data_IF_781619914337
#
_entry.id   IF_781619914337
#
_cell.length_a   1.000
_cell.length_b   1.000
_cell.length_c   1.000
_cell.angle_alpha   90.00
_cell.angle_beta   90.00
_cell.angle_gamma   90.00
#
_symmetry.space_group_name_H-M   'P 1'
#
loop_
_entity.id
_entity.type
_entity.pdbx_description
1 polymer ?
#
# COMPACT_ATOMS: atom_id res chain seq x y z
N UNK A 1 9.42 -25.78 28.83
CA UNK A 1 9.07 -26.66 28.06
C UNK A 1 7.62 -26.47 27.69
N UNK A 2 7.02 -25.33 26.66
CA UNK A 2 5.80 -25.13 25.98
C UNK A 2 6.39 -25.02 24.55
N UNK A 3 6.61 -25.78 23.86
CA UNK A 3 6.29 -25.56 22.09
C UNK A 3 5.60 -27.07 21.66
N UNK A 4 4.25 -26.69 21.21
CA UNK A 4 3.72 -27.85 20.22
C UNK A 4 2.35 -27.32 21.15
N UNK A 5 1.69 -27.05 20.18
CA UNK A 5 0.14 -27.41 20.25
C UNK A 5 -0.66 -25.98 19.24
N UNK A 6 -0.01 -24.90 18.78
CA UNK A 6 -1.04 -24.57 17.60
C UNK A 6 -1.02 -24.73 16.28
N UNK A 7 -0.44 -25.94 15.72
CA UNK A 7 -0.48 -26.40 14.53
C UNK A 7 -1.99 -27.16 13.79
N UNK A 8 -2.68 -27.94 15.09
CA UNK A 8 -3.63 -28.73 15.25
C UNK A 8 -5.25 -27.99 15.29
N UNK A 9 -4.88 -26.66 16.44
CA UNK A 9 -6.23 -26.02 15.59
C UNK A 9 -6.73 -25.07 14.59
N UNK A 10 -5.44 -25.09 13.82
CA UNK A 10 -5.89 -24.50 12.40
C UNK A 10 -6.55 -25.33 11.70
N UNK A 11 -6.26 -26.69 11.61
CA UNK A 11 -6.72 -28.17 10.80
C UNK A 11 -8.21 -27.88 11.11
N UNK A 12 -8.63 -27.66 12.34
CA UNK A 12 -10.01 -27.97 13.01
C UNK A 12 -10.83 -26.65 12.13
N UNK A 13 -10.30 -25.91 12.39
CA UNK A 13 -11.37 -24.52 12.24
C UNK A 13 -11.44 -24.21 10.29
N UNK A 14 -10.60 -25.06 9.51
CA UNK A 14 -11.14 -25.10 8.24
C UNK A 14 -12.13 -25.79 7.97
N UNK A 15 -12.50 -26.77 8.65
CA UNK A 15 -13.45 -27.72 8.05
C UNK A 15 -14.86 -27.42 8.51
N UNK A 16 -15.04 -26.11 9.53
CA UNK A 16 -16.00 -25.96 9.99
C UNK A 16 -16.85 -24.82 9.37
N UNK A 17 -15.99 -23.80 8.53
CA UNK A 17 -16.28 -22.41 7.57
C UNK A 17 -17.42 -23.72 5.96
N UNK A 18 -17.16 -24.73 6.15
CA UNK A 18 -17.77 -25.17 4.49
C UNK A 18 -19.10 -25.85 5.04
N UNK A 19 -19.50 -25.95 6.61
CA UNK A 19 -20.47 -26.05 6.90
C UNK A 19 -21.65 -25.43 6.87
N UNK A 20 -21.84 -24.03 6.12
CA UNK A 20 -23.00 -23.16 6.39
C UNK A 20 -24.18 -23.79 4.96
N UNK A 21 -24.73 -25.06 5.46
CA UNK A 21 -25.68 -25.51 4.26
C UNK A 21 -27.05 -24.36 4.16
N UNK A 22 -27.26 -23.80 3.24
CA UNK A 22 -28.24 -23.57 1.98
C UNK A 22 -28.94 -24.45 1.75
N UNK A 23 -30.43 -24.46 2.26
CA UNK A 23 -31.74 -25.22 2.45
C UNK A 23 -31.82 -26.21 0.67
N UNK A 24 -32.23 -27.10 0.54
CA UNK A 24 -32.51 -27.69 -0.54
C UNK A 24 -34.00 -27.82 -1.04
N UNK A 25 -34.46 -26.61 -1.19
CA UNK A 25 -36.07 -26.28 -2.00
C UNK A 25 -36.00 -25.04 -2.62
N UNK A 26 -35.01 -25.11 -3.96
CA UNK A 26 -35.71 -24.02 -4.85
C UNK A 26 -34.39 -24.25 -5.88
N UNK A 27 -34.02 -25.22 -6.70
CA UNK A 27 -32.96 -24.95 -8.11
C UNK A 27 -34.11 -25.82 -9.37
N UNK A 28 -35.21 -26.16 -9.19
CA UNK A 28 -35.52 -26.69 -10.48
C UNK A 28 -35.30 -25.62 -11.33
N UNK A 29 -35.16 -26.00 -12.64
CA UNK A 29 -35.21 -24.96 -14.49
C UNK A 29 -33.85 -24.48 -14.79
N UNK A 30 -33.09 -24.89 -15.15
CA UNK A 30 -31.70 -24.31 -16.02
C UNK A 30 -31.75 -26.22 -17.06
N UNK A 31 -31.69 -25.98 -18.76
CA UNK A 31 -31.05 -27.39 -19.31
C UNK A 31 -29.71 -27.07 -19.27
N UNK A 32 -29.16 -27.12 -18.30
CA UNK A 32 -27.70 -27.59 -18.22
C UNK A 32 -27.77 -29.45 -17.97
N UNK A 33 -26.84 -29.76 -19.01
CA UNK A 33 -26.67 -31.15 -18.81
C UNK A 33 -25.80 -31.69 -17.33
N UNK A 34 -26.31 -32.38 -16.43
CA UNK A 34 -26.08 -32.39 -15.40
C UNK A 34 -24.65 -32.72 -14.68
N UNK A 35 -24.13 -32.28 -14.45
CA UNK A 35 -22.67 -31.74 -14.31
C UNK A 35 -22.53 -32.54 -12.75
N UNK A 36 -21.68 -33.74 -12.88
CA UNK A 36 -21.49 -34.07 -11.71
C UNK A 36 -20.18 -33.86 -10.73
N UNK A 37 -18.95 -33.36 -11.95
CA UNK A 37 -17.26 -33.10 -11.58
C UNK A 37 -17.67 -31.56 -10.98
N UNK A 38 -17.10 -31.12 -10.04
CA UNK A 38 -16.97 -29.64 -9.56
C UNK A 38 -15.36 -29.81 -8.88
N UNK A 39 -14.74 -28.83 -9.81
CA UNK A 39 -13.42 -28.61 -8.45
C UNK A 39 -13.90 -27.11 -7.56
N UNK A 40 -13.13 -27.36 -6.36
CA UNK A 40 -13.73 -26.20 -5.36
C UNK A 40 -15.36 -26.45 -5.17
N UNK A 41 -16.25 -25.04 -5.72
CA UNK A 41 -17.61 -25.10 -5.73
C UNK A 41 -18.23 -24.52 -6.37
N UNK A 42 -17.12 -24.88 -7.63
CA UNK A 42 -17.78 -24.95 -8.71
C UNK A 42 -18.13 -23.56 -9.44
N UNK A 43 -17.66 -22.49 -8.80
CA UNK A 43 -17.97 -20.75 -9.51
C UNK A 43 -16.84 -20.60 -10.68
N UNK A 44 -15.37 -21.32 -10.63
CA UNK A 44 -14.47 -21.25 -11.42
C UNK A 44 -13.83 -22.16 -12.06
N UNK A 45 -13.49 -21.84 -13.11
CA UNK A 45 -13.07 -22.77 -14.25
C UNK A 45 -11.49 -22.63 -14.80
N UNK A 46 -11.33 -21.46 -14.03
CA UNK A 46 -9.33 -21.18 -14.47
C UNK A 46 -8.95 -20.69 -13.57
N UNK A 47 -7.70 -21.98 -12.45
CA UNK A 47 -6.77 -21.77 -11.13
C UNK A 47 -5.53 -21.58 -11.38
N UNK A 48 -5.33 -20.33 -10.79
CA UNK A 48 -3.85 -20.05 -10.40
C UNK A 48 -2.76 -21.05 -9.66
N UNK A 49 -1.26 -21.34 -10.25
CA UNK A 49 -0.58 -21.86 -9.79
C UNK A 49 0.85 -21.64 -9.72
N UNK A 50 1.78 -21.63 -8.37
CA UNK A 50 2.89 -21.00 -8.68
C UNK A 50 3.94 -22.00 -9.72
N UNK A 51 4.96 -21.40 -10.36
CA UNK A 51 6.14 -22.21 -11.72
C UNK A 51 6.83 -23.10 -10.25
N UNK A 52 6.84 -24.67 -10.52
CA UNK A 52 8.05 -25.46 -9.87
C UNK A 52 7.46 -25.85 -8.80
N UNK A 53 6.14 -25.38 -8.20
CA UNK A 53 5.80 -26.06 -7.15
C UNK A 53 5.01 -27.41 -7.10
N UNK A 54 4.93 -28.08 -5.69
CA UNK A 54 3.86 -29.11 -6.18
C UNK A 54 2.39 -28.90 -5.22
N UNK A 55 1.23 -29.14 -6.01
CA UNK A 55 0.34 -28.68 -4.98
C UNK A 55 -0.98 -29.43 -5.03
N UNK A 56 -2.13 -29.35 -4.96
CA UNK A 56 -3.13 -30.13 -4.53
C UNK A 56 -4.36 -29.74 -5.32
N UNK A 57 -5.37 -30.66 -5.79
CA UNK A 57 -6.42 -29.69 -6.09
C UNK A 57 -7.59 -30.66 -5.83
N UNK A 58 -8.49 -30.45 -4.98
CA UNK A 58 -9.54 -31.58 -4.89
C UNK A 58 -10.80 -31.63 -5.69
N UNK A 59 -11.19 -32.45 -6.30
CA UNK A 59 -12.45 -32.55 -7.27
C UNK A 59 -13.13 -32.91 -6.22
N UNK A 60 -14.68 -32.41 -6.38
CA UNK A 60 -15.88 -32.94 -5.88
C UNK A 60 -16.52 -33.71 -7.09
N UNK A 61 -17.50 -34.93 -6.54
CA UNK A 61 -18.29 -35.36 -7.08
C UNK A 61 -19.62 -35.78 -6.62
N UNK A 62 -20.63 -35.24 -7.12
CA UNK A 62 -22.31 -35.68 -7.08
C UNK A 62 -22.77 -37.12 -7.30
N UNK A 63 -22.02 -37.33 -8.23
CA UNK A 63 -22.39 -38.48 -8.95
C UNK A 63 -23.15 -39.93 -7.31
N UNK A 64 -24.42 -40.29 -7.75
CA UNK A 64 -24.46 -41.26 -6.90
C UNK A 64 -24.78 -42.47 -8.00
N UNK A 65 -23.96 -43.29 -7.80
CA UNK A 65 -24.11 -44.75 -8.49
C UNK A 65 -26.08 -45.48 -8.03
N UNK A 66 -26.57 -45.26 -8.87
CA UNK A 66 -27.73 -46.01 -9.13
C UNK A 66 -27.44 -47.17 -8.68
N UNK A 67 -28.33 -48.05 -7.71
CA UNK A 67 -28.45 -49.14 -7.73
C UNK A 67 -29.56 -49.11 -8.26
N UNK A 68 -29.76 -49.75 -9.92
CA UNK A 68 -30.93 -50.10 -10.04
C UNK A 68 -30.84 -49.86 -12.21
N UNK A 69 -29.69 -50.53 -12.35
CA UNK A 69 -29.74 -50.97 -14.06
C UNK A 69 -29.27 -52.75 -14.25
N UNK A 70 -30.44 -53.78 -14.53
CA UNK A 70 -30.65 -54.92 -14.74
C UNK A 70 -29.23 -55.34 -14.21
N UNK A 71 -28.35 -55.80 -13.45
CA UNK A 71 -27.23 -56.98 -12.99
C UNK A 71 -25.80 -56.26 -12.75
N UNK A 72 -26.25 -54.87 -12.76
CA UNK A 72 -24.18 -54.31 -12.58
C UNK A 72 -24.53 -53.43 -11.09
N UNK A 73 -23.82 -53.93 -10.46
CA UNK A 73 -23.09 -53.83 -9.02
C UNK A 73 -21.89 -52.70 -9.42
N UNK A 74 -21.84 -51.14 -9.65
CA UNK A 74 -21.07 -50.42 -9.71
C UNK A 74 -20.16 -50.10 -7.97
N UNK A 75 -19.30 -50.67 -7.67
CA UNK A 75 -18.33 -51.13 -6.83
C UNK A 75 -17.64 -50.42 -6.61
N UNK A 76 -16.94 -48.95 -7.24
CA UNK A 76 -15.76 -47.82 -7.28
C UNK A 76 -15.93 -46.81 -8.35
N UNK A 77 -16.41 -45.46 -7.90
CA UNK A 77 -15.90 -44.47 -8.67
C UNK A 77 -14.46 -43.84 -8.38
N UNK A 78 -14.21 -43.93 -9.43
CA UNK A 78 -12.75 -43.13 -9.83
C UNK A 78 -12.32 -42.12 -10.54
N UNK A 79 -11.68 -41.15 -10.18
CA UNK A 79 -11.49 -40.05 -11.09
C UNK A 79 -10.16 -40.45 -12.25
N UNK A 80 -9.95 -39.98 -13.19
CA UNK A 80 -8.90 -39.88 -14.04
C UNK A 80 -8.39 -38.23 -14.13
N UNK A 81 -7.54 -37.88 -13.87
CA UNK A 81 -7.49 -36.22 -14.60
C UNK A 81 -5.74 -36.82 -15.27
N UNK A 82 -5.39 -35.67 -16.56
CA UNK A 82 -4.80 -35.33 -17.56
C UNK A 82 -4.27 -34.20 -17.23
N UNK A 83 -3.39 -33.70 -17.38
CA UNK A 83 -2.93 -32.23 -18.25
C UNK A 83 -3.06 -32.75 -19.82
N UNK A 84 -3.47 -31.46 -20.39
CA UNK A 84 -2.87 -31.67 -21.91
C UNK A 84 -2.00 -31.08 -22.68
N UNK A 85 -1.16 -30.61 -20.79
CA UNK A 85 0.24 -29.39 -21.06
C UNK A 85 1.07 -29.77 -19.95
N UNK A 86 1.41 -31.06 -20.30
CA UNK A 86 2.27 -32.29 -19.07
C UNK A 86 3.66 -31.04 -18.84
N UNK A 87 4.35 -29.75 -19.85
CA UNK A 87 5.47 -29.46 -19.07
C UNK A 87 5.00 -28.03 -18.61
N UNK A 88 4.08 -27.46 -18.88
CA UNK A 88 3.35 -26.50 -17.56
C UNK A 88 2.69 -27.25 -16.29
N UNK A 89 1.93 -28.27 -16.26
CA UNK A 89 1.60 -29.38 -15.19
C UNK A 89 1.39 -30.68 -15.22
N UNK A 90 2.35 -31.33 -14.59
CA UNK A 90 2.20 -32.70 -14.34
C UNK A 90 1.41 -33.35 -12.96
N UNK A 91 0.66 -34.36 -13.58
CA UNK A 91 -0.60 -35.12 -12.32
C UNK A 91 0.41 -36.28 -11.63
N UNK A 92 0.55 -35.98 -10.69
CA UNK A 92 1.38 -36.66 -9.89
C UNK A 92 1.00 -37.62 -9.28
N UNK A 93 -0.05 -37.89 -8.96
CA UNK A 93 -1.61 -38.98 -8.61
C UNK A 93 -2.73 -38.43 -8.18
N UNK A 94 -3.77 -39.44 -8.42
CA UNK A 94 -5.14 -39.41 -8.03
C UNK A 94 -5.56 -40.33 -6.86
N UNK A 95 -5.79 -39.87 -5.55
CA UNK A 95 -6.49 -40.19 -4.52
C UNK A 95 -7.45 -39.91 -4.10
N UNK A 96 -8.37 -41.29 -3.19
CA UNK A 96 -9.79 -40.78 -3.64
C UNK A 96 -9.32 -40.78 -1.37
N UNK A 97 -10.11 -39.59 -1.37
CA UNK A 97 -10.47 -38.96 0.17
C UNK A 97 -11.97 -39.42 0.92
N UNK A 98 -12.61 -40.62 0.38
CA UNK A 98 -13.71 -40.69 0.72
C UNK A 98 -14.56 -39.31 0.45
N UNK A 99 -15.88 -40.34 0.97
CA UNK A 99 -17.20 -39.63 1.40
C UNK A 99 -17.84 -38.07 2.22
N UNK A 100 -17.72 -37.32 1.90
CA UNK A 100 -17.98 -36.69 2.76
C UNK A 100 -19.57 -35.91 2.29
N UNK A 101 -20.55 -36.68 3.12
CA UNK A 101 -22.09 -35.89 3.10
C UNK A 101 -21.98 -37.31 1.69
N UNK A 102 -22.56 -36.07 0.50
CA UNK A 102 -23.93 -36.36 -0.08
C UNK A 102 -22.64 -36.98 -1.87
N UNK A 103 -21.57 -36.67 -1.53
CA UNK A 103 -20.35 -36.00 -2.68
C UNK A 103 -19.17 -36.67 -2.13
N UNK A 104 -18.48 -38.10 -3.37
CA UNK A 104 -16.88 -37.75 -3.46
C UNK A 104 -16.00 -37.21 -3.61
N UNK A 105 -15.29 -37.20 -2.62
CA UNK A 105 -13.74 -36.36 -2.84
C UNK A 105 -12.76 -36.90 -3.52
N UNK A 106 -11.74 -36.68 -4.43
CA UNK A 106 -10.83 -36.89 -5.18
C UNK A 106 -9.71 -35.62 -4.85
N UNK A 107 -8.08 -36.16 -4.31
CA UNK A 107 -7.56 -35.20 -4.12
C UNK A 107 -6.41 -35.90 -5.08
N UNK A 108 -6.00 -34.67 -5.95
CA UNK A 108 -5.15 -34.67 -7.22
C UNK A 108 -3.79 -33.75 -6.67
N UNK A 109 -2.43 -34.63 -6.64
CA UNK A 109 -1.30 -33.90 -6.81
C UNK A 109 -0.90 -33.42 -7.68
N UNK A 110 -0.42 -32.67 -7.80
CA UNK A 110 0.18 -31.75 -9.10
C UNK A 110 1.49 -31.37 -8.80
N UNK A 111 2.27 -31.14 -10.27
CA UNK A 111 3.36 -30.59 -9.83
C UNK A 111 3.47 -29.53 -11.31
N UNK A 112 4.03 -27.55 -11.01
CA UNK A 112 4.11 -26.80 -12.13
C UNK A 112 5.35 -26.82 -12.40
N UNK A 113 5.37 -26.42 -13.29
CA UNK A 113 6.59 -26.62 -14.77
C UNK A 113 6.99 -25.20 -15.27
N UNK A 114 6.94 -25.09 -16.70
CA UNK A 114 7.04 -23.46 -17.26
C UNK A 114 6.02 -23.26 -17.13
N UNK A 115 6.23 -21.33 -17.19
CA UNK A 115 4.99 -20.70 -17.24
C UNK A 115 3.59 -21.17 -18.41
N UNK A 116 2.85 -20.78 -18.26
CA UNK A 116 1.51 -20.97 -19.17
C UNK A 116 0.71 -21.49 -18.87
N UNK A 117 -0.79 -21.87 -19.31
CA UNK A 117 -2.18 -22.37 -18.90
C UNK A 117 -2.07 -23.93 -19.60
N UNK A 118 -2.12 -24.82 -18.83
CA UNK A 118 -2.47 -26.03 -19.02
C UNK A 118 -3.91 -26.33 -18.88
N UNK A 119 -4.78 -26.79 -20.08
CA UNK A 119 -5.97 -26.73 -19.77
C UNK A 119 -5.96 -28.68 -19.20
N UNK A 120 -6.61 -29.31 -18.25
CA UNK A 120 -7.11 -30.34 -17.44
C UNK A 120 -8.24 -31.07 -18.28
N UNK A 121 -7.91 -32.68 -18.34
CA UNK A 121 -8.87 -33.45 -19.06
C UNK A 121 -9.50 -34.54 -17.96
N UNK A 122 -10.23 -34.15 -17.24
CA UNK A 122 -10.98 -34.82 -15.93
C UNK A 122 -11.96 -35.68 -16.57
N UNK A 123 -11.85 -37.22 -15.85
CA UNK A 123 -12.81 -37.90 -16.55
C UNK A 123 -13.40 -38.56 -15.44
N UNK A 124 -14.33 -38.76 -14.91
CA UNK A 124 -15.14 -39.59 -13.90
C UNK A 124 -15.47 -40.87 -14.14
N UNK A 125 -14.82 -42.22 -14.08
CA UNK A 125 -15.38 -43.75 -14.24
C UNK A 125 -15.95 -44.44 -13.75
N UNK A 126 -16.86 -44.91 -13.88
CA UNK A 126 -17.23 -46.19 -13.27
C UNK A 126 -16.75 -47.40 -13.24
N UNK A 127 -16.47 -48.14 -12.49
CA UNK A 127 -15.38 -49.68 -12.13
C UNK A 127 -16.52 -50.90 -12.04
N UNK A 128 -16.65 -51.37 -13.05
CA UNK A 128 -18.07 -52.67 -12.94
C UNK A 128 -16.77 -53.85 -12.30
N UNK A 129 -17.70 -54.69 -11.82
CA UNK A 129 -16.52 -56.20 -11.45
C UNK A 129 -16.21 -56.67 -12.64
N UNK A 130 -16.46 -56.93 -13.93
CA UNK A 130 -15.81 -57.86 -14.82
C UNK A 130 -15.89 -56.79 -16.07
N UNK A 131 -16.10 -55.75 -15.99
CA UNK A 131 -16.21 -54.86 -17.85
C UNK A 131 -15.05 -53.95 -17.43
N UNK A 132 -15.12 -53.21 -19.04
CA UNK A 132 -14.32 -52.00 -19.33
C UNK A 132 -14.65 -51.34 -18.67
N UNK A 133 -14.07 -49.96 -18.08
CA UNK A 133 -14.43 -49.06 -16.93
C UNK A 133 -15.41 -48.04 -17.90
N UNK A 134 -17.02 -47.55 -17.68
CA UNK A 134 -17.52 -46.78 -18.19
C UNK A 134 -17.51 -45.24 -17.91
N UNK A 135 -17.05 -44.80 -18.97
CA UNK A 135 -16.73 -42.86 -18.17
C UNK A 135 -18.43 -42.71 -18.04
N UNK A 136 -18.37 -41.85 -17.54
CA UNK A 136 -19.91 -41.24 -16.72
C UNK A 136 -19.85 -39.16 -16.92
N UNK A 137 -18.73 -38.85 -16.98
CA UNK A 137 -18.22 -37.54 -17.10
C UNK A 137 -16.84 -37.03 -17.35
N UNK A 138 -16.87 -36.18 -18.69
CA UNK A 138 -15.48 -36.13 -19.35
C UNK A 138 -15.98 -33.97 -19.29
N UNK A 139 -14.47 -33.63 -18.36
CA UNK A 139 -15.02 -32.13 -17.93
C UNK A 139 -13.43 -31.97 -19.15
N UNK A 140 -13.38 -31.08 -19.82
CA UNK A 140 -12.20 -29.97 -20.39
C UNK A 140 -11.97 -28.11 -20.26
N UNK A 141 -12.98 -28.11 -19.81
CA UNK A 141 -13.12 -26.62 -19.66
C UNK A 141 -12.24 -26.06 -18.26
N UNK A 142 -12.10 -26.94 -17.54
CA UNK A 142 -10.67 -26.56 -16.16
C UNK A 142 -9.63 -26.06 -17.20
N UNK A 143 -8.89 -25.20 -16.66
CA UNK A 143 -7.61 -24.94 -16.76
C UNK A 143 -6.71 -24.47 -15.50
N UNK A 144 -5.40 -24.32 -15.73
CA UNK A 144 -4.71 -24.12 -14.49
C UNK A 144 -3.00 -22.92 -15.23
N UNK A 145 -3.17 -21.69 -14.75
CA UNK A 145 -2.75 -21.04 -15.37
C UNK A 145 -1.27 -21.12 -14.37
N UNK A 146 -0.23 -21.45 -14.72
CA UNK A 146 1.04 -20.96 -14.10
C UNK A 146 1.86 -20.29 -14.45
N UNK A 147 1.75 -19.39 -13.25
CA UNK A 147 2.37 -18.10 -13.61
C UNK A 147 4.05 -17.93 -13.18
N UNK A 148 4.96 -17.44 -14.57
CA UNK A 148 6.31 -17.34 -13.91
C UNK A 148 6.69 -17.05 -12.69
N UNK A 149 6.99 -17.51 -11.44
CA UNK A 149 7.42 -17.60 -10.26
C UNK A 149 8.65 -16.82 -10.36
N UNK A 150 8.28 -16.12 -9.75
CA UNK A 150 9.65 -14.78 -8.73
C UNK A 150 9.72 -15.60 -7.26
N UNK A 151 11.06 -16.96 -7.32
CA UNK A 151 11.59 -17.28 -6.93
C UNK A 151 11.00 -18.14 -4.89
N UNK A 152 10.79 -19.49 -5.31
CA UNK A 152 10.63 -20.11 -4.03
C UNK A 152 10.53 -19.47 -2.83
N UNK A 153 9.84 -18.49 -1.93
CA UNK A 153 10.26 -18.60 -0.59
C UNK A 153 8.59 -18.66 0.08
N UNK A 154 8.55 -19.10 1.81
CA UNK A 154 7.42 -19.40 2.53
C UNK A 154 7.27 -17.53 2.36
N UNK A 155 7.83 -16.72 2.26
CA UNK A 155 7.89 -15.48 2.38
C UNK A 155 7.11 -14.84 1.22
N UNK A 156 5.82 -15.90 0.49
CA UNK A 156 5.60 -14.97 -0.86
C UNK A 156 4.02 -15.55 -0.20
N UNK A 157 3.43 -16.52 0.53
CA UNK A 157 2.48 -16.33 1.49
C UNK A 157 2.04 -14.71 2.14
N UNK A 158 3.56 -14.86 3.00
CA UNK A 158 3.07 -12.79 3.08
C UNK A 158 3.11 -11.79 1.88
N UNK A 159 3.23 -12.30 0.74
CA UNK A 159 3.58 -11.08 -0.59
C UNK A 159 1.98 -11.30 -1.11
N UNK A 160 1.09 -12.15 -0.66
CA UNK A 160 0.07 -11.72 -1.01
C UNK A 160 -0.83 -10.92 -0.31
N UNK A 161 0.02 -10.53 0.87
CA UNK A 161 -0.25 -9.34 1.33
C UNK A 161 0.57 -8.01 1.75
N UNK A 162 0.91 -7.27 0.45
CA UNK A 162 1.65 -6.47 0.77
C UNK A 162 1.31 -4.63 -0.38
N UNK A 163 1.71 -3.97 0.10
CA UNK A 163 1.36 -2.34 -0.65
C UNK A 163 0.36 -1.95 -0.81
N UNK A 164 -0.22 -2.17 -2.09
CA UNK A 164 -1.03 -1.03 -2.66
C UNK A 164 -2.71 -1.69 -2.20
N UNK A 165 -3.21 -3.03 -2.83
CA UNK A 165 -4.11 -3.83 -1.97
C UNK A 165 -4.76 -3.33 -0.65
N UNK A 166 -3.94 -3.30 0.23
CA UNK A 166 -4.04 -3.38 1.91
C UNK A 166 -3.72 -1.82 2.36
N UNK A 167 -3.75 -0.93 1.24
CA UNK A 167 -4.02 0.42 1.41
C UNK A 167 -5.09 1.00 0.57
N UNK A 168 -5.60 0.09 -0.25
CA UNK A 168 -6.51 0.69 -0.75
C UNK A 168 -8.01 0.19 -0.21
N UNK A 169 -7.97 -0.84 0.00
CA UNK A 169 -8.66 -1.78 0.91
C UNK A 169 -8.89 -1.34 2.33
N UNK A 170 -7.94 -1.03 2.86
CA UNK A 170 -8.19 0.04 4.19
C UNK A 170 -9.31 0.55 4.48
N UNK A 171 -10.58 0.46 5.02
CA UNK A 171 -11.21 1.36 5.64
C UNK A 171 -11.18 2.61 6.44
N UNK A 172 -10.10 2.59 7.38
CA UNK A 172 -9.40 3.80 8.08
C UNK A 172 -8.98 4.61 7.37
N UNK A 173 -8.52 4.38 5.77
CA UNK A 173 -7.48 5.38 4.73
C UNK A 173 -8.58 5.62 4.29
N UNK A 174 -9.92 5.69 3.77
CA UNK A 174 -10.83 5.83 3.05
C UNK A 174 -11.80 6.44 3.80
N UNK A 175 -12.03 6.69 5.34
CA UNK A 175 -12.39 7.73 6.20
C UNK A 175 -11.15 8.56 6.85
N UNK A 176 -10.31 8.94 6.69
CA UNK A 176 -9.20 9.79 6.91
C UNK A 176 -9.00 10.61 5.13
N UNK A 177 -9.58 9.82 4.20
CA UNK A 177 -9.14 10.79 2.98
C UNK A 177 -10.30 12.21 3.27
N UNK A 178 -11.49 12.55 3.18
CA UNK A 178 -12.85 13.56 3.33
C UNK A 178 -12.18 13.62 4.13
N UNK A 179 -11.29 13.78 5.48
CA UNK A 179 -10.89 14.64 6.51
C UNK A 179 -9.73 15.25 6.41
N UNK A 180 -8.97 14.91 5.05
CA UNK A 180 -7.68 15.44 5.26
C UNK A 180 -7.71 16.17 3.91
N UNK A 181 -9.00 16.29 3.61
CA UNK A 181 -9.57 17.63 2.21
C UNK A 181 -10.52 18.76 2.86
N UNK A 182 -11.33 18.32 4.05
CA UNK A 182 -11.51 19.67 4.86
C UNK A 182 -10.70 20.03 5.57
N UNK A 183 -9.54 19.61 6.19
CA UNK A 183 -8.78 19.75 7.29
C UNK A 183 -7.61 20.69 6.40
N UNK A 184 -7.26 20.54 5.11
CA UNK A 184 -6.72 21.59 4.21
C UNK A 184 -7.01 22.48 3.75
N UNK A 185 -8.50 22.42 3.55
CA UNK A 185 -9.82 23.29 3.31
C UNK A 185 -9.57 24.64 4.34
N UNK A 186 -10.06 24.17 5.50
CA UNK A 186 -9.60 24.73 6.80
C UNK A 186 -8.57 25.73 7.31
N UNK A 187 -7.45 24.97 6.68
CA UNK A 187 -6.00 25.67 6.84
C UNK A 187 -5.92 27.00 5.49
N UNK A 188 -6.40 26.34 4.51
CA UNK A 188 -6.46 27.60 3.48
C UNK A 188 -7.14 28.26 4.18
N UNK A 189 -7.90 28.39 4.65
CA UNK A 189 -8.68 29.62 5.25
C UNK A 189 -8.10 30.65 6.48
N UNK A 190 -6.85 29.83 6.62
CA UNK A 190 -6.11 30.83 7.18
C UNK A 190 -5.16 31.64 6.41
N UNK A 191 -4.48 31.95 5.35
CA UNK A 191 -4.21 32.32 4.45
C UNK A 191 -5.04 33.93 4.46
N UNK A 192 -3.94 34.95 4.89
CA UNK A 192 -4.22 36.08 4.37
C UNK A 192 -4.28 36.64 2.87
N UNK A 193 -4.79 37.00 1.94
CA UNK A 193 -4.43 37.87 1.12
C UNK A 193 -3.13 38.86 1.07
N UNK A 194 -3.39 39.75 1.86
CA UNK A 194 -2.81 40.68 2.13
C UNK A 194 -0.96 40.55 2.15
N UNK A 195 -1.01 39.33 3.04
CA UNK A 195 0.36 38.74 3.43
C UNK A 195 0.86 37.77 2.39
N UNK A 196 0.03 37.07 1.88
CA UNK A 196 0.24 36.95 0.86
C UNK A 196 0.81 37.41 -0.82
N UNK A 197 0.43 38.71 -1.24
CA UNK A 197 0.57 39.65 -2.02
C UNK A 197 2.39 40.15 -1.39
N UNK A 198 1.94 40.07 -0.15
CA UNK A 198 3.62 40.85 0.21
C UNK A 198 4.88 39.98 0.43
N UNK A 199 4.30 38.43 0.32
CA UNK A 199 5.09 37.68 -0.33
C UNK A 199 5.68 36.72 -1.82
N UNK A 200 4.61 37.90 -2.27
CA UNK A 200 4.93 37.99 -4.17
C UNK A 200 5.98 39.12 -4.37
N UNK A 201 5.82 39.69 -3.23
CA UNK A 201 6.94 41.32 -3.72
C UNK A 201 7.99 40.96 -2.63
N UNK A 202 8.34 40.28 -1.69
CA UNK A 202 9.65 39.85 -0.93
C UNK A 202 9.20 38.51 -1.31
N UNK A 203 9.74 37.52 -2.07
CA UNK A 203 9.72 36.06 -2.67
C UNK A 203 10.79 35.11 -1.83
N UNK A 204 12.08 36.06 -1.04
CA UNK A 204 12.74 35.20 -0.56
C UNK A 204 12.93 33.95 0.27
N UNK A 205 11.67 34.12 1.25
CA UNK A 205 11.16 32.49 1.59
C UNK A 205 10.95 31.66 0.59
N UNK A 206 10.14 31.55 -0.18
CA UNK A 206 9.84 31.17 -1.04
C UNK A 206 10.45 30.16 -1.79
N UNK A 207 11.65 31.62 -2.33
CA UNK A 207 12.46 31.06 -3.21
C UNK A 207 13.35 29.96 -2.27
N UNK A 208 14.23 30.17 -1.15
CA UNK A 208 14.82 29.23 -0.11
C UNK A 208 14.05 27.69 0.25
N UNK A 209 12.66 27.98 0.34
CA UNK A 209 11.78 26.40 0.23
C UNK A 209 11.58 25.75 -0.86
N UNK A 210 11.55 26.14 -2.06
CA UNK A 210 11.87 25.65 -3.30
C UNK A 210 13.02 25.11 -3.48
N UNK A 211 14.28 26.12 -3.35
CA UNK A 211 16.17 25.58 -3.37
C UNK A 211 16.10 24.60 -2.44
N UNK A 212 15.61 24.52 -1.48
CA UNK A 212 16.43 23.34 0.09
C UNK A 212 15.25 22.42 -0.56
N UNK A 213 14.35 22.09 -0.52
CA UNK A 213 13.03 21.19 -1.23
C UNK A 213 13.71 20.30 -2.38
N UNK A 214 13.99 20.93 -3.57
CA UNK A 214 14.29 20.59 -5.21
C UNK A 214 15.65 20.52 -5.80
N UNK A 215 16.54 21.69 -5.00
CA UNK A 215 17.58 20.96 -4.95
C UNK A 215 18.86 20.30 -4.29
N UNK A 216 18.15 20.96 -2.48
CA UNK A 216 19.42 20.44 -1.52
C UNK A 216 19.40 19.23 -1.20
N UNK A 217 17.72 19.17 -0.60
CA UNK A 217 17.41 17.72 -0.56
C UNK A 217 17.93 16.59 -0.88
N UNK A 218 17.39 16.89 -2.54
CA UNK A 218 17.84 15.86 -3.57
C UNK A 218 19.21 15.22 -3.38
N UNK A 219 19.66 16.14 -3.55
CA UNK A 219 21.47 16.10 -3.58
C UNK A 219 21.80 15.55 -2.44
N UNK A 220 21.47 15.82 -1.03
CA UNK A 220 21.89 15.20 -0.03
C UNK A 220 21.39 13.82 0.32
N UNK A 221 19.87 13.44 -0.50
CA UNK A 221 19.62 11.91 -0.36
C UNK A 221 20.58 11.41 -1.37
N UNK A 222 20.58 11.71 -2.63
CA UNK A 222 21.76 11.10 -3.71
C UNK A 222 22.60 11.07 -2.83
N UNK A 223 23.45 12.18 -2.32
CA UNK A 223 25.38 11.67 -1.70
C UNK A 223 25.01 10.90 0.13
N UNK A 224 24.18 10.67 0.38
CA UNK A 224 23.75 9.96 1.61
C UNK A 224 23.63 8.53 1.30
N UNK A 225 22.69 8.68 0.50
CA UNK A 225 22.45 7.48 -0.54
C UNK A 225 24.23 6.24 -1.12
N UNK A 226 25.11 7.24 -1.58
CA UNK A 226 25.87 7.16 -2.08
C UNK A 226 26.83 5.95 -0.88
N UNK A 227 26.99 7.06 0.05
CA UNK A 227 27.80 6.88 1.50
C UNK A 227 27.44 5.64 2.23
N UNK A 228 26.51 5.46 2.46
CA UNK A 228 25.44 4.29 2.39
C UNK A 228 25.51 3.01 2.22
N UNK A 229 25.84 3.20 1.00
CA UNK A 229 26.20 1.95 -0.11
C UNK A 229 24.67 1.44 -0.22
N UNK A 230 23.63 2.04 -0.48
CA UNK A 230 22.59 1.43 -0.25
C UNK A 230 21.84 1.02 -1.92
N UNK A 231 21.10 -0.23 -1.75
CA UNK A 231 20.72 -0.47 -2.77
C UNK A 231 20.16 0.59 -4.05
N UNK A 232 19.95 0.12 -5.09
CA UNK A 232 19.45 1.31 -5.89
C UNK A 232 18.09 1.62 -5.92
N UNK A 233 17.28 0.81 -5.79
CA UNK A 233 15.73 0.89 -5.46
C UNK A 233 15.63 1.88 -4.20
N UNK A 234 16.33 1.40 -2.91
CA UNK A 234 16.24 1.94 -1.87
C UNK A 234 16.77 3.67 -2.16
N UNK A 235 18.01 3.77 -3.07
CA UNK A 235 18.70 4.91 -3.06
C UNK A 235 17.32 6.07 -3.83
N UNK A 236 17.24 5.38 -4.72
CA UNK A 236 15.69 6.06 -5.60
C UNK A 236 15.01 6.26 -4.85
N UNK A 237 14.15 5.67 -3.68
CA UNK A 237 13.05 6.07 -2.93
C UNK A 237 13.65 7.05 -2.03
N UNK A 238 14.56 7.13 -1.39
CA UNK A 238 15.24 7.96 -0.91
C UNK A 238 15.05 9.48 -1.30
N UNK A 239 15.85 9.59 -2.34
CA UNK A 239 15.96 10.68 -3.31
C UNK A 239 14.65 11.14 -3.89
N UNK A 240 13.49 10.32 -4.40
CA UNK A 240 12.05 10.69 -4.58
C UNK A 240 11.60 11.13 -3.51
N UNK A 241 11.41 10.52 -2.18
CA UNK A 241 11.30 11.40 -0.72
C UNK A 241 11.92 12.69 -0.88
N UNK A 242 13.06 12.73 -0.87
CA UNK A 242 14.00 13.65 -1.38
C UNK A 242 13.40 14.76 -2.03
N UNK A 243 12.42 15.12 -2.94
CA UNK A 243 12.48 15.49 -4.11
C UNK A 243 10.81 16.20 -3.85
N UNK A 244 10.09 15.14 -3.19
CA UNK A 244 8.60 15.64 -2.75
C UNK A 244 8.37 16.98 -2.15
N UNK A 245 7.59 17.70 -2.56
CA UNK A 245 6.95 18.61 -1.94
C UNK A 245 6.58 18.92 -0.43
N UNK A 246 6.52 20.05 0.25
CA UNK A 246 6.26 20.65 1.73
C UNK A 246 5.04 19.20 2.22
N UNK A 247 5.31 18.66 3.53
CA UNK A 247 4.60 17.37 3.92
C UNK A 247 3.29 17.43 4.41
N UNK A 248 2.28 16.75 4.32
CA UNK A 248 1.41 16.57 4.72
C UNK A 248 0.63 17.55 6.31
N UNK A 249 1.79 17.78 7.41
CA UNK A 249 1.98 18.20 8.45
C UNK A 249 2.20 19.78 8.56
N UNK A 250 3.15 20.15 7.62
CA UNK A 250 4.03 20.98 7.29
C UNK A 250 3.66 22.14 8.15
N UNK A 251 2.31 23.10 7.76
CA UNK A 251 1.70 24.33 8.33
C UNK A 251 1.23 24.19 9.39
N UNK A 252 0.12 22.68 9.24
CA UNK A 252 0.24 22.51 11.29
C UNK A 252 1.47 22.45 12.36
N UNK A 253 2.37 22.16 11.97
CA UNK A 253 3.72 21.96 12.89
C UNK A 253 4.17 23.39 12.89
N UNK A 254 3.94 24.05 11.92
CA UNK A 254 4.26 25.71 11.60
C UNK A 254 3.31 26.33 12.78
N UNK A 255 1.94 25.88 12.71
CA UNK A 255 0.95 26.62 13.45
C UNK A 255 1.05 26.45 15.23
N UNK A 256 1.82 24.85 15.51
CA UNK A 256 2.07 24.81 17.14
C UNK A 256 3.80 25.15 17.08
N UNK A 257 4.38 25.54 16.35
CA UNK A 257 5.70 25.42 17.02
C UNK A 257 5.88 27.47 16.77
N UNK A 258 4.83 28.11 16.19
CA UNK A 258 4.85 29.42 16.30
C UNK A 258 5.72 29.96 14.96
N UNK A 259 5.35 29.20 13.91
CA UNK A 259 5.97 30.20 12.52
C UNK A 259 4.98 30.11 11.82
N UNK A 260 5.25 30.82 11.22
CA UNK A 260 4.19 31.65 9.87
C UNK A 260 3.36 30.85 9.21
N UNK A 261 1.95 30.71 9.47
CA UNK A 261 1.14 29.42 8.61
C UNK A 261 1.14 30.44 7.46
N UNK A 262 0.57 31.58 7.36
CA UNK A 262 0.20 32.28 6.20
C UNK A 262 1.79 31.44 5.01
N UNK A 263 3.02 31.73 5.00
CA UNK A 263 4.09 31.45 5.02
C UNK A 263 3.93 29.83 4.48
N UNK A 264 3.73 29.11 5.41
CA UNK A 264 3.76 27.73 5.20
C UNK A 264 2.83 27.09 4.30
N UNK A 265 1.33 27.72 4.16
CA UNK A 265 0.64 27.17 3.46
C UNK A 265 1.30 27.72 2.14
N UNK A 266 1.60 29.03 1.35
CA UNK A 266 1.79 29.51 0.29
C UNK A 266 3.15 28.70 -0.03
N UNK A 267 4.46 28.21 0.42
CA UNK A 267 5.43 27.47 0.22
C UNK A 267 4.91 25.99 0.07
N UNK A 268 3.55 25.16 0.86
CA UNK A 268 3.37 24.28 0.27
C UNK A 268 2.50 24.02 -1.21
N UNK A 269 1.80 25.41 -1.37
CA UNK A 269 1.05 25.56 -2.59
C UNK A 269 2.28 25.73 -3.80
N UNK A 270 3.27 26.33 -3.76
CA UNK A 270 4.14 26.53 -4.89
C UNK A 270 4.73 25.46 -4.91
N UNK A 271 5.61 24.64 -3.97
CA UNK A 271 6.22 23.44 -4.13
C UNK A 271 5.49 22.54 -4.81
N UNK A 272 3.95 22.29 -4.70
CA UNK A 272 3.16 21.31 -4.89
C UNK A 272 3.17 21.74 -6.46
N UNK A 273 3.22 22.89 -6.92
CA UNK A 273 3.12 23.36 -8.52
C UNK A 273 4.92 22.63 -8.94
N UNK A 274 5.56 23.05 -8.46
CA UNK A 274 7.13 22.89 -8.99
C UNK A 274 7.30 21.57 -8.88
N UNK A 275 6.82 20.92 -8.12
CA UNK A 275 6.82 19.52 -7.52
C UNK A 275 6.57 18.49 -9.03
N UNK A 276 5.36 19.29 -9.84
CA UNK A 276 4.59 18.17 -10.95
C UNK A 276 6.16 18.31 -11.83
N UNK A 277 6.77 19.19 -11.88
CA UNK A 277 7.65 18.91 -13.16
C UNK A 277 9.57 18.22 -12.31
N UNK A 278 9.35 19.16 -10.87
CA UNK A 278 10.66 18.66 -10.40
C UNK A 278 10.83 17.18 -9.72
N UNK A 279 9.77 16.63 -9.41
CA UNK A 279 9.60 14.83 -9.25
C UNK A 279 10.03 14.46 -10.36
N UNK A 280 9.18 14.25 -11.37
CA UNK A 280 9.84 13.72 -12.29
C UNK A 280 11.36 14.12 -13.10
N UNK A 281 11.92 15.05 -13.29
CA UNK A 281 12.95 15.29 -13.26
C UNK A 281 13.95 15.10 -12.40
N UNK A 282 13.78 14.93 -11.54
CA UNK A 282 14.51 14.18 -10.58
C UNK A 282 14.30 12.63 -10.34
N UNK A 283 13.58 12.07 -10.58
CA UNK A 283 13.37 11.09 -11.11
C UNK A 283 14.53 10.46 -12.00
N UNK A 284 13.96 11.06 -13.16
CA UNK A 284 15.30 10.80 -14.11
C UNK A 284 16.69 11.04 -14.26
N UNK A 285 16.72 12.13 -13.96
CA UNK A 285 18.24 12.91 -13.21
C UNK A 285 18.76 11.84 -12.22
N UNK A 286 18.33 11.31 -11.23
CA UNK A 286 19.05 10.04 -10.02
C UNK A 286 18.65 9.00 -10.80
N UNK A 287 17.59 8.46 -11.55
CA UNK A 287 17.88 7.27 -11.91
C UNK A 287 18.56 7.06 -12.88
N UNK A 288 19.21 8.46 -13.48
CA UNK A 288 19.93 8.33 -14.46
C UNK A 288 21.54 7.85 -13.66
N UNK A 289 21.86 8.79 -12.70
CA UNK A 289 22.81 9.02 -12.14
C UNK A 289 22.95 7.34 -11.07
N UNK A 290 21.89 6.53 -10.76
CA UNK A 290 21.95 5.81 -10.11
C UNK A 290 22.46 4.58 -10.96
N UNK A 291 21.86 4.50 -12.29
CA UNK A 291 21.84 3.21 -13.07
C UNK A 291 20.68 2.15 -12.89
N UNK A 292 19.57 3.02 -13.08
CA UNK A 292 18.40 2.78 -12.71
C UNK A 292 17.43 2.51 -14.03
N UNK A 293 17.61 3.43 -15.50
CA UNK A 293 16.75 3.52 -16.39
C UNK A 293 16.00 2.54 -16.96
N UNK A 294 16.35 1.38 -16.77
CA UNK A 294 15.63 -0.13 -17.70
C UNK A 294 14.11 0.19 -17.27
N UNK A 295 13.80 0.37 -16.07
CA UNK A 295 13.15 -0.26 -15.72
C UNK A 295 11.67 1.04 -14.70
N UNK A 296 12.33 2.36 -15.27
CA UNK A 296 11.30 3.14 -13.69
C UNK A 296 10.10 3.80 -15.12
N UNK A 297 8.97 3.44 -14.98
CA UNK A 297 8.00 4.46 -15.41
C UNK A 297 7.81 4.99 -14.32
N UNK A 298 7.77 6.43 -14.81
CA UNK A 298 7.08 7.66 -13.68
C UNK A 298 5.96 8.05 -13.99
N UNK A 299 5.06 7.71 -12.99
CA UNK A 299 3.94 7.62 -13.20
C UNK A 299 3.05 8.90 -12.68
N UNK A 300 3.48 10.03 -13.99
CA UNK A 300 2.96 11.11 -14.22
C UNK A 300 1.75 11.92 -13.52
N UNK A 301 0.75 11.01 -14.33
CA UNK A 301 -0.70 11.06 -13.90
C UNK A 301 -1.63 11.10 -12.61
N UNK A 302 -0.33 10.43 -11.50
CA UNK A 302 -0.75 10.16 -10.07
C UNK A 302 -0.29 11.24 -9.14
N UNK A 303 0.81 11.56 -9.87
CA UNK A 303 1.99 12.22 -8.78
C UNK A 303 0.88 14.03 -9.53
N UNK A 304 0.40 14.39 -10.23
CA UNK A 304 -0.47 15.01 -10.36
C UNK A 304 -1.40 15.35 -9.81
N UNK A 305 -2.01 13.90 -9.56
CA UNK A 305 -3.78 13.31 -9.25
C UNK A 305 -3.33 13.64 -7.59
N UNK A 306 -2.53 13.28 -7.38
CA UNK A 306 -1.84 13.64 -5.74
C UNK A 306 -1.56 15.03 -5.55
N UNK A 307 -0.95 15.98 -5.93
CA UNK A 307 -0.47 17.54 -6.37
C UNK A 307 -1.71 17.74 -6.42
N UNK A 308 -2.78 18.10 -6.99
CA UNK A 308 -4.37 18.31 -7.48
C UNK A 308 -4.39 18.49 -5.64
N UNK A 309 -4.71 17.40 -5.20
CA UNK A 309 -5.87 16.94 -3.98
C UNK A 309 -4.94 17.05 -3.13
N UNK A 310 -3.47 18.15 -3.01
CA UNK A 310 -3.50 18.60 -1.75
C UNK A 310 -3.63 20.25 -2.29
N UNK A 311 -3.40 20.59 -3.65
CA UNK A 311 -3.70 22.31 -4.49
C UNK A 311 -5.22 22.48 -4.32
N UNK A 312 -5.79 21.92 -4.34
CA UNK A 312 -7.53 22.31 -4.66
C UNK A 312 -8.17 22.73 -3.30
N UNK A 313 -7.92 21.72 -2.45
CA UNK A 313 -8.75 21.91 -0.84
C UNK A 313 -8.09 22.59 -0.47
N UNK A 314 -6.84 23.51 -0.36
CA UNK A 314 -6.09 24.68 0.23
C UNK A 314 -6.91 25.60 -0.95
N UNK A 315 -6.88 25.95 -2.01
CA UNK A 315 -7.11 27.20 -3.16
C UNK A 315 -8.89 26.93 -2.58
N UNK A 316 -9.60 26.57 -2.13
CA UNK A 316 -10.96 26.77 -1.79
C UNK A 316 -11.47 26.77 -0.75
N UNK A 317 -10.46 26.74 0.22
CA UNK A 317 -10.34 27.33 1.62
C UNK A 317 -10.19 28.90 1.87
N UNK A 318 -9.03 29.31 0.56
CA UNK A 318 -8.54 30.57 0.52
C UNK A 318 -9.87 31.35 0.02
N UNK A 319 -10.87 30.46 -0.86
CA UNK A 319 -11.75 31.44 -1.60
C UNK A 319 -13.22 31.12 -0.42
N UNK A 320 -13.12 30.40 -0.09
CA UNK A 320 -14.28 30.46 1.09
C UNK A 320 -14.10 31.61 2.49
N UNK A 321 -12.91 31.50 2.37
CA UNK A 321 -12.21 33.11 3.48
C UNK A 321 -13.12 34.39 2.83
N UNK A 322 -12.47 34.13 1.26
CA UNK A 322 -13.10 35.51 0.62
C UNK A 322 -14.63 35.95 0.79
N UNK A 323 -15.21 34.67 0.32
CA UNK A 323 -16.88 34.96 0.27
C UNK A 323 -17.57 34.53 1.36
N UNK A 324 -17.03 33.86 2.19
CA UNK A 324 -18.34 32.67 3.08
C UNK A 324 -17.50 33.23 4.73
N UNK A 325 -17.56 34.50 5.28
CA UNK A 325 -17.10 33.93 6.77
C UNK A 325 -17.67 33.71 7.97
N UNK A 326 -19.03 33.67 7.56
CA UNK A 326 -19.60 32.39 8.33
C UNK A 326 -18.95 31.09 8.33
N UNK A 327 -18.76 30.34 7.31
CA UNK A 327 -18.49 29.33 6.85
C UNK A 327 -17.21 28.71 7.43
N UNK A 328 -16.09 30.23 7.28
CA UNK A 328 -15.01 30.31 7.75
C UNK A 328 -14.55 30.00 9.16
N UNK A 329 -15.33 30.77 9.68
CA UNK A 329 -15.24 30.73 11.37
C UNK A 329 -15.15 29.11 11.67
N UNK A 330 -16.49 28.32 11.27
CA UNK A 330 -16.51 26.76 11.27
C UNK A 330 -15.27 26.07 11.03
N UNK A 331 -15.04 26.26 9.84
CA UNK A 331 -13.81 25.82 8.58
C UNK A 331 -12.44 26.00 10.13
N UNK A 332 -11.95 26.94 10.60
CA UNK A 332 -11.11 27.58 11.80
C UNK A 332 -10.93 26.11 13.05
N UNK A 333 -12.22 26.29 13.26
CA UNK A 333 -12.82 25.50 14.92
C UNK A 333 -12.41 23.87 14.54
N UNK A 334 -12.67 23.54 13.41
CA UNK A 334 -12.29 21.87 13.16
C UNK A 334 -10.60 21.73 13.11
N UNK A 335 -10.01 22.78 12.59
CA UNK A 335 -8.27 23.00 12.30
C UNK A 335 -8.08 22.15 13.42
N UNK A 336 -7.86 22.10 14.50
CA UNK A 336 -7.28 21.30 15.99
C UNK A 336 -8.21 20.22 15.94
N UNK A 337 -9.31 19.81 16.06
CA UNK A 337 -9.51 18.24 16.10
C UNK A 337 -9.58 17.33 14.79
N UNK A 338 -10.12 17.91 13.31
CA UNK A 338 -8.98 17.15 12.70
C UNK A 338 -7.91 16.94 12.41
N UNK A 339 -6.73 17.60 12.46
CA UNK A 339 -5.55 17.58 12.71
C UNK A 339 -5.14 16.70 13.95
N UNK A 340 -5.81 16.62 14.78
CA UNK A 340 -5.22 15.71 15.82
C UNK A 340 -5.74 14.09 15.87
N UNK A 341 -6.66 14.24 14.83
CA UNK A 341 -7.74 12.85 14.31
C UNK A 341 -6.52 12.32 13.26
N UNK A 342 -6.19 13.29 12.28
CA UNK A 342 -5.30 13.05 11.68
C UNK A 342 -3.78 12.49 11.37
N UNK A 343 -3.33 13.37 12.93
CA UNK A 343 -2.13 12.81 13.77
C UNK A 343 -2.38 10.95 13.84
N UNK A 344 -3.37 11.20 15.00
CA UNK A 344 -3.46 9.50 15.39
C UNK A 344 -3.99 8.31 14.45
N UNK A 345 -4.28 8.76 13.70
CA UNK A 345 -4.78 7.86 12.09
C UNK A 345 -3.94 7.88 11.81
N UNK A 346 -2.90 8.50 10.79
CA UNK A 346 -1.78 8.43 10.48
C UNK A 346 -0.85 7.38 11.32
N UNK A 347 -0.55 7.66 12.64
CA UNK A 347 0.38 6.89 13.10
C UNK A 347 -0.17 5.24 13.37
N UNK A 348 -1.47 5.27 13.14
CA UNK A 348 -2.55 3.78 13.17
C UNK A 348 -2.26 3.60 12.18
N UNK A 349 -2.14 4.52 11.22
CA UNK A 349 -1.98 3.95 9.93
C UNK A 349 -0.82 3.12 9.52
N UNK A 350 0.33 3.76 10.08
CA UNK A 350 1.97 3.56 9.87
C UNK A 350 2.50 2.20 10.80
N UNK A 351 1.77 1.91 11.82
CA UNK A 351 1.43 0.83 12.63
C UNK A 351 1.04 -0.61 11.94
N UNK A 352 0.12 -0.27 11.42
CA UNK A 352 -0.89 -1.39 10.49
C UNK A 352 -0.04 -1.84 9.66
N UNK A 353 1.09 -0.83 9.00
CA UNK A 353 1.80 -1.40 7.66
C UNK A 353 2.88 -1.60 7.73
N UNK A 354 3.40 -0.80 8.80
CA UNK A 354 5.18 -0.67 9.08
C UNK A 354 5.33 -2.68 9.35
N UNK A 355 5.02 -3.26 9.41
CA UNK A 355 5.07 -4.91 9.61
C UNK A 355 5.69 -5.57 8.51
N UNK A 356 4.56 -5.29 7.21
CA UNK A 356 5.17 -5.58 6.01
C UNK A 356 6.25 -4.44 5.03
N UNK A 357 6.05 -3.53 5.32
CA UNK A 357 6.60 -2.58 4.49
C UNK A 357 8.76 -2.71 5.02
N UNK A 358 8.14 -2.46 6.18
CA UNK A 358 9.44 -2.75 6.88
C UNK A 358 10.25 -4.21 7.00
N UNK A 359 9.53 -5.13 6.57
CA UNK A 359 9.83 -6.35 6.60
C UNK A 359 11.36 -6.32 5.89
N UNK A 360 12.53 -6.92 6.16
CA UNK A 360 13.60 -7.61 6.10
C UNK A 360 14.56 -5.90 5.94
N UNK A 361 13.83 -5.11 6.43
CA UNK A 361 14.63 -3.68 6.67
C UNK A 361 16.01 -4.07 7.07
N UNK A 362 16.84 -3.17 6.35
CA UNK A 362 18.35 -3.07 6.92
C UNK A 362 18.68 -1.74 7.37
N UNK A 363 19.65 -1.94 8.38
CA UNK A 363 20.09 -0.43 9.25
C UNK A 363 20.61 0.59 8.47
N UNK A 364 21.22 0.53 7.71
CA UNK A 364 21.36 1.61 6.71
C UNK A 364 20.20 2.63 6.15
N UNK A 365 19.09 1.74 5.66
CA UNK A 365 18.62 2.84 5.29
C UNK A 365 17.56 3.80 6.28
N UNK A 366 17.61 2.97 7.62
CA UNK A 366 16.78 3.27 8.79
C UNK A 366 17.50 4.43 9.55
N UNK A 367 18.88 5.06 9.53
CA UNK A 367 19.64 5.70 9.47
C UNK A 367 19.93 6.93 8.75
N UNK A 368 19.92 6.54 7.05
CA UNK A 368 20.23 7.40 6.41
C UNK A 368 18.44 8.17 6.36
N UNK A 369 16.82 7.68 6.56
CA UNK A 369 15.67 7.88 7.02
C UNK A 369 15.61 9.20 8.01
N UNK A 370 16.02 8.45 9.00
CA UNK A 370 15.91 9.44 10.45
C UNK A 370 16.82 10.21 9.99
N UNK A 371 18.59 10.59 9.39
CA UNK A 371 18.62 11.74 8.92
C UNK A 371 18.28 12.96 8.23
N UNK A 372 17.44 12.23 7.32
CA UNK A 372 16.61 13.28 6.37
C UNK A 372 15.70 14.57 6.95
N UNK A 373 14.77 14.45 8.11
CA UNK A 373 13.95 15.83 8.62
C UNK A 373 15.04 16.49 9.14
N UNK A 374 15.79 15.63 10.12
CA UNK A 374 16.91 16.68 10.55
C UNK A 374 18.03 17.27 9.98
N UNK A 375 18.52 16.57 8.82
CA UNK A 375 19.11 17.31 7.82
C UNK A 375 18.51 18.83 7.25
N UNK A 376 17.28 18.45 7.04
CA UNK A 376 16.39 19.18 6.14
C UNK A 376 15.97 20.72 7.02
N UNK A 377 15.91 20.58 8.56
CA UNK A 377 15.16 21.45 9.52
C UNK A 377 16.36 22.06 9.83
N UNK A 378 17.78 21.48 10.24
CA UNK A 378 18.76 22.35 10.13
C UNK A 378 19.26 23.25 8.73
N UNK A 379 19.22 22.88 7.58
CA UNK A 379 19.66 23.69 6.26
C UNK A 379 18.49 24.63 6.02
N UNK A 380 17.23 24.61 6.50
CA UNK A 380 15.63 25.46 6.10
C UNK A 380 16.13 26.33 6.87
N UNK A 381 16.33 25.88 8.33
CA UNK A 381 16.85 26.97 9.52
C UNK A 381 18.01 27.77 9.30
N UNK A 382 18.83 27.33 8.72
CA UNK A 382 20.15 28.02 8.18
C UNK A 382 20.16 28.50 7.45
N UNK A 383 19.84 28.59 6.20
CA UNK A 383 19.17 29.29 4.83
C UNK A 383 18.71 30.21 5.47
N UNK A 384 17.61 30.19 5.97
CA UNK A 384 16.57 31.39 6.64
C UNK A 384 17.05 32.44 7.44
N UNK A 385 18.02 31.81 8.17
CA UNK A 385 19.16 32.54 8.86
C UNK A 385 19.58 33.93 8.31
N UNK A 386 20.68 33.08 7.43
CA UNK A 386 21.78 33.46 6.60
C UNK A 386 21.15 34.69 5.81
N UNK A 387 19.61 34.99 4.98
CA UNK A 387 19.09 35.61 4.63
C UNK A 387 18.33 36.52 5.48
N UNK A 388 18.48 36.51 6.82
CA UNK A 388 18.06 38.02 7.56
C UNK A 388 16.43 37.71 7.83
N UNK A 389 15.78 36.64 7.64
CA UNK A 389 14.51 36.64 7.70
C UNK A 389 13.65 36.28 9.30
N UNK A 390 12.61 36.93 9.77
CA UNK A 390 12.23 36.40 10.88
C UNK A 390 11.77 35.83 11.49
N UNK A 391 12.33 35.57 13.00
CA UNK A 391 11.91 33.86 13.84
C UNK A 391 10.91 33.09 13.15
N UNK A 392 9.77 33.86 13.20
CA UNK A 392 8.57 32.66 12.59
C UNK A 392 8.63 32.62 10.98
N UNK A 393 9.17 33.15 10.29
CA UNK A 393 9.27 32.81 8.81
C UNK A 393 10.87 31.80 9.10
N UNK A 394 11.82 32.05 9.98
CA UNK A 394 12.54 30.68 9.84
C UNK A 394 12.55 29.89 10.07
N UNK A 395 11.65 29.59 11.37
CA UNK A 395 10.35 28.19 11.87
C UNK A 395 10.27 27.65 10.47
N UNK A 396 9.04 28.78 9.91
CA UNK A 396 8.35 27.74 8.52
C UNK A 396 9.43 27.19 7.91
N UNK A 397 10.56 27.87 6.89
CA UNK A 397 11.30 27.58 6.14
C UNK A 397 11.88 26.31 6.75
N UNK A 398 12.50 26.30 7.61
CA UNK A 398 12.96 24.94 8.41
C UNK A 398 12.22 23.93 8.21
N UNK A 399 10.74 24.04 9.08
CA UNK A 399 9.57 22.58 9.00
C UNK A 399 9.43 22.43 7.46
N UNK A 400 9.18 23.36 6.49
CA UNK A 400 8.63 23.12 5.14
C UNK A 400 10.04 22.47 4.31
N UNK A 401 11.08 22.60 4.75
CA UNK A 401 12.66 22.14 3.99
C UNK A 401 12.24 20.71 4.80
N UNK A 402 11.99 20.52 5.97
CA UNK A 402 12.58 19.36 6.67
C UNK A 402 11.13 18.67 6.42
N UNK A 403 10.01 18.72 6.62
CA UNK A 403 8.99 17.92 6.24
C UNK A 403 8.88 17.53 5.26
N UNK A 404 9.01 16.53 5.00
CA UNK A 404 8.58 15.93 3.11
C UNK A 404 7.36 15.16 3.18
N UNK A 405 6.61 15.57 2.03
CA UNK A 405 5.73 14.55 1.43
C UNK A 405 5.66 12.72 1.34
N UNK A 406 6.14 12.07 1.83
CA UNK A 406 6.93 10.99 2.40
C UNK A 406 5.55 10.21 1.70
N UNK A 407 4.56 9.69 1.89
CA UNK A 407 3.40 9.78 1.19
C UNK A 407 2.96 9.65 -0.25
N UNK A 408 3.44 10.70 -1.02
CA UNK A 408 3.36 10.78 -2.18
C UNK A 408 4.24 10.22 -3.14
N UNK A 409 5.78 10.09 -2.26
CA UNK A 409 7.09 9.67 -2.79
C UNK A 409 6.53 7.75 -2.61
N UNK A 410 5.99 7.31 -1.38
CA UNK A 410 5.45 6.11 -1.32
C UNK A 410 5.13 5.82 -2.05
N UNK A 411 3.38 6.64 -3.13
CA UNK A 411 2.25 5.72 -4.15
C UNK A 411 3.49 6.05 -5.37
N UNK A 412 4.77 7.35 -5.49
CA UNK A 412 5.19 7.15 -6.67
C UNK A 412 6.24 5.67 -6.55
N UNK A 413 6.94 5.37 -5.59
CA UNK A 413 7.43 3.89 -5.62
C UNK A 413 6.55 3.09 -5.96
N UNK A 414 5.78 2.56 -5.20
CA UNK A 414 4.44 1.59 -5.28
C UNK A 414 3.82 1.43 -6.67
N UNK A 415 4.20 2.31 -7.48
CA UNK A 415 3.57 2.59 -9.32
C UNK A 415 4.61 2.45 -9.84
N UNK A 416 5.93 2.84 -9.68
CA UNK A 416 7.05 2.89 -10.81
C UNK A 416 7.80 1.79 -10.61
N UNK A 417 7.55 0.82 -10.11
CA UNK A 417 8.21 -0.51 -9.13
C UNK A 417 7.32 -1.96 -9.86
N UNK A 418 7.87 -2.93 -10.12
CA UNK A 418 6.88 -4.28 -9.63
C UNK A 418 6.85 -4.11 -8.63
N UNK A 419 6.24 -5.30 -7.86
CA UNK A 419 5.27 -5.00 -6.48
C UNK A 419 6.09 -5.68 -5.81
N UNK A 420 7.38 -6.58 -5.84
CA UNK A 420 8.34 -7.19 -4.85
C UNK A 420 9.68 -5.79 -4.79
N UNK A 421 9.74 -5.17 -5.95
CA UNK A 421 10.55 -4.23 -6.11
C UNK A 421 9.85 -2.69 -5.28
N UNK A 422 8.72 -2.71 -5.55
CA UNK A 422 7.76 -1.50 -4.73
C UNK A 422 7.70 -1.71 -3.22
N UNK A 423 7.52 -2.44 -2.51
CA UNK A 423 7.61 -2.99 -1.04
C UNK A 423 9.04 -2.43 -0.19
N UNK A 424 9.62 -3.15 -1.34
CA UNK A 424 11.46 -2.76 -1.13
C UNK A 424 11.73 -1.29 -1.20
N UNK A 425 11.60 -0.35 -2.31
CA UNK A 425 12.02 0.95 -2.45
C UNK A 425 11.05 1.61 -1.47
N UNK A 426 9.64 1.29 -1.20
CA UNK A 426 8.72 2.41 -0.21
C UNK A 426 9.10 2.08 0.86
N UNK A 427 10.36 1.34 1.71
CA UNK A 427 10.85 1.59 2.68
C UNK A 427 11.33 2.82 3.29
N UNK A 428 12.50 3.54 2.03
CA UNK A 428 12.77 4.72 2.41
C UNK A 428 11.95 5.67 2.68
N UNK A 429 10.45 6.27 1.49
CA UNK A 429 9.62 7.14 2.25
C UNK A 429 9.27 7.17 3.74
N UNK A 430 8.53 5.74 3.67
CA UNK A 430 8.11 4.80 5.09
C UNK A 430 8.97 5.93 6.04
N UNK A 431 9.88 5.27 6.09
CA UNK A 431 10.70 5.66 7.15
C UNK A 431 10.95 7.14 7.54
N UNK A 432 11.52 8.03 6.43
CA UNK A 432 11.10 9.10 6.28
C UNK A 432 10.04 9.65 6.99
N UNK A 433 8.62 8.95 6.64
CA UNK A 433 7.23 9.95 6.83
C UNK A 433 7.37 9.01 8.56
N UNK A 434 7.96 7.69 9.23
CA UNK A 434 8.24 7.97 10.73
C UNK A 434 8.95 9.07 11.02
N UNK A 435 10.09 8.75 11.28
CA UNK A 435 11.30 9.70 11.70
C UNK A 435 10.21 11.37 11.56
N UNK A 436 9.97 11.72 10.57
CA UNK A 436 9.33 13.03 10.24
C UNK A 436 8.06 13.31 11.17
N UNK A 437 7.30 12.35 11.47
CA UNK A 437 6.26 12.36 12.35
C UNK A 437 6.90 12.80 14.08
N UNK A 438 7.71 11.29 13.84
CA UNK A 438 8.61 11.29 15.69
C UNK A 438 8.94 12.80 15.81
N UNK A 439 10.06 13.24 14.85
CA UNK A 439 10.89 14.52 15.36
C UNK A 439 10.12 15.61 15.51
N UNK A 440 9.13 15.52 14.97
CA UNK A 440 8.38 16.92 14.76
C UNK A 440 7.36 16.89 15.79
N UNK A 441 7.19 15.56 16.66
CA UNK A 441 5.89 15.55 17.13
C UNK A 441 6.81 15.89 19.00
N UNK A 442 7.90 15.35 18.99
CA UNK A 442 8.78 15.59 20.32
C UNK A 442 9.41 16.92 20.03
N UNK A 443 9.66 17.87 19.08
CA UNK A 443 9.95 19.33 19.18
C UNK A 443 8.64 19.89 19.76
N UNK A 444 7.30 19.19 18.99
CA UNK A 444 6.04 20.05 19.39
C UNK A 444 5.90 20.15 21.46
N UNK A 445 6.03 18.70 21.78
CA UNK A 445 6.49 18.45 22.95
C UNK A 445 7.37 19.38 23.95
N UNK A 446 8.14 19.14 23.31
CA UNK A 446 9.55 19.89 24.09
C UNK A 446 9.43 21.63 24.25
N UNK A 447 8.78 21.98 22.89
CA UNK A 447 8.03 23.02 22.57
C UNK A 447 6.81 23.64 23.76
N UNK A 448 5.91 22.61 24.22
CA UNK A 448 5.07 22.74 24.98
C UNK A 448 5.03 22.99 26.03
N UNK A 449 6.55 21.72 26.31
CA UNK A 449 6.81 21.71 27.91
C UNK A 449 7.60 22.76 28.59
N UNK A 450 8.59 23.46 27.55
CA UNK A 450 8.88 24.55 27.60
C UNK A 450 8.64 25.58 28.02
N UNK A 451 7.03 25.86 27.66
CA UNK A 451 6.38 27.28 27.49
C UNK A 451 5.68 26.77 29.10
N UNK A 452 5.33 25.82 29.59
CA UNK A 452 4.80 25.18 30.30
C UNK A 452 5.42 25.51 32.14
N UNK A 453 6.98 24.88 31.81
CA UNK A 453 7.81 25.41 32.85
C UNK A 453 8.73 26.79 32.79
N UNK A 454 8.79 27.43 32.02
CA UNK A 454 9.26 28.36 31.79
C UNK A 454 8.61 29.83 31.31
N UNK A 455 6.97 30.07 31.42
CA UNK A 455 5.99 31.21 31.45
C UNK A 455 5.68 30.97 32.65
N UNK A 456 5.41 32.35 33.24
CA UNK A 456 4.75 32.72 34.68
C UNK A 456 3.32 32.24 34.36
N UNK A 457 2.13 32.18 35.25
CA UNK A 457 1.06 31.76 35.12
C UNK A 457 -0.01 32.52 34.33
N UNK A 458 0.40 34.17 34.25
CA UNK A 458 -0.47 35.14 33.81
C UNK A 458 -0.66 35.13 32.20
N UNK A 459 0.65 34.69 31.36
CA UNK A 459 0.55 34.31 30.03
C UNK A 459 -0.20 33.52 29.17
N UNK A 460 -0.89 32.28 30.57
CA UNK A 460 -1.46 31.20 30.34
C UNK A 460 -2.92 30.83 29.64
N UNK A 461 -3.10 31.88 30.24
CA UNK A 461 -4.95 31.94 29.67
C UNK A 461 -5.11 32.88 28.25
N UNK A 462 -4.39 33.46 27.52
CA UNK A 462 -4.50 34.38 26.39
C UNK A 462 -3.85 33.62 24.94
N UNK A 463 -3.82 32.11 25.19
CA UNK A 463 -3.19 31.72 24.17
C UNK A 463 -4.79 30.09 23.65
#
# INVERSE_FOLDING_TARGET
>A
AAGGDMKTALVLSCLLIIARAEDPEKADQSPNPVRYLHIGDGSSQEFEFPQNTRGVIVISSGYRSSGGRKGRESLKQTVRVRSLDPDVISILNVSDSGRAGAASSYVIGIRSGVPGTAPLLIQLLDLDRDSEPVLIEERTDYSIRVAAGGDDDPAARLHGSGGLSHFSENPVLFALLPLIFVNKCAFGCKVEVEVLLGLLKRPVPLLLGVAGQFLIMPLYAYGLSRLASLPKALALGLVITCSAPGGGGGYLYSLLLGGDVTLAISMTLISTVVAAAAMPLSSALYGWLLGVHAALHVPFVKILGTLLFIAIPISLGMLVKLRLPAVTSVLLALIRPFSFVLIVGGIFMAYQMGSSILANVRPPIVAAGVTVPVFGLLVGFGLARLTGLPLPQRKTVSIEVGVQNSLLALAVMQLSFQRAEADYASQAPFIVALSSTSEMLLLVLAHVAQRRLCLPPASRTAA
#
